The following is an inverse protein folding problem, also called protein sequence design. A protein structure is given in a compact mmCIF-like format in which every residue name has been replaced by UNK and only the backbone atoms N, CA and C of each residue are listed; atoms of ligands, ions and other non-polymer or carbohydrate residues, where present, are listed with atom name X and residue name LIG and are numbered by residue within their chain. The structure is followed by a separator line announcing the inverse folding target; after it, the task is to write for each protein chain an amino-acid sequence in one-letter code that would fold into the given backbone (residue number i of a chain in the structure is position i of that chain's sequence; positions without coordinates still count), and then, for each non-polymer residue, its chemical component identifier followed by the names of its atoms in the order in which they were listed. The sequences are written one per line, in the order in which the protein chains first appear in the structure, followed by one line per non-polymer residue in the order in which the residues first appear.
data_IF_378242046104
#
_entry.id   IF_378242046104
#
_cell.length_a   1.000
_cell.length_b   1.000
_cell.length_c   1.000
_cell.angle_alpha   90.00
_cell.angle_beta   90.00
_cell.angle_gamma   90.00
#
_symmetry.space_group_name_H-M   'P 1'
#
loop_
_entity.id
_entity.type
_entity.pdbx_description
1 polymer ?
#
# COMPACT_ATOMS: atom_id res chain seq x y z
N UNK A 1 -49.82 -68.82 17.69
CA UNK A 1 -49.72 -67.31 16.80
C UNK A 1 -48.82 -66.29 17.32
N UNK A 2 -47.50 -65.69 17.21
CA UNK A 2 -46.43 -65.05 17.37
C UNK A 2 -46.35 -64.48 17.09
N UNK A 3 -46.67 -63.15 17.50
CA UNK A 3 -46.80 -61.51 16.78
C UNK A 3 -45.54 -61.04 17.08
N UNK A 4 -44.04 -61.75 16.99
CA UNK A 4 -42.97 -61.04 17.45
C UNK A 4 -41.84 -60.69 16.43
N UNK A 5 -42.44 -60.66 15.27
CA UNK A 5 -42.02 -60.60 13.76
C UNK A 5 -41.65 -58.90 12.91
N UNK A 6 -42.58 -58.56 13.72
CA UNK A 6 -42.99 -56.79 13.45
C UNK A 6 -42.03 -55.73 13.79
N UNK A 7 -42.04 -55.94 15.27
CA UNK A 7 -41.13 -55.00 15.98
C UNK A 7 -39.70 -54.95 15.80
N UNK A 8 -39.42 -55.77 15.25
CA UNK A 8 -37.77 -55.34 15.29
C UNK A 8 -37.57 -54.86 13.38
N UNK A 9 -38.36 -54.61 12.78
CA UNK A 9 -38.21 -53.87 11.68
C UNK A 9 -38.35 -51.98 11.92
N UNK A 10 -38.93 -52.32 12.50
CA UNK A 10 -39.56 -50.37 13.31
C UNK A 10 -38.04 -49.72 13.96
N UNK A 11 -37.59 -50.37 14.98
CA UNK A 11 -36.41 -49.63 15.47
C UNK A 11 -35.26 -50.26 14.13
N UNK A 12 -34.76 -50.52 13.77
CA UNK A 12 -33.50 -50.61 12.77
C UNK A 12 -33.79 -49.34 11.91
N UNK A 13 -34.93 -49.19 11.09
CA UNK A 13 -35.58 -48.24 10.61
C UNK A 13 -35.23 -46.43 11.00
N UNK A 14 -35.49 -46.67 12.38
CA UNK A 14 -35.52 -45.62 13.42
C UNK A 14 -34.29 -45.29 13.72
N UNK A 15 -33.29 -46.35 13.76
CA UNK A 15 -32.06 -46.11 14.43
C UNK A 15 -30.89 -45.48 12.95
N UNK A 16 -31.15 -45.95 11.76
CA UNK A 16 -30.66 -45.54 10.89
C UNK A 16 -30.86 -44.22 10.29
N UNK A 17 -32.26 -43.39 10.52
CA UNK A 17 -33.18 -42.11 10.09
C UNK A 17 -32.10 -41.49 11.72
N UNK A 18 -31.75 -41.99 12.84
CA UNK A 18 -31.31 -41.30 13.43
C UNK A 18 -29.76 -40.83 13.40
N UNK A 19 -29.54 -41.98 12.96
CA UNK A 19 -28.20 -42.06 12.71
C UNK A 19 -27.45 -41.12 11.55
N UNK A 20 -28.64 -40.90 10.13
CA UNK A 20 -28.79 -40.13 9.41
C UNK A 20 -28.54 -38.30 9.43
N UNK A 21 -29.31 -38.28 10.97
CA UNK A 21 -29.82 -37.27 11.46
C UNK A 21 -28.15 -36.70 12.36
N UNK A 22 -27.51 -37.90 12.96
CA UNK A 22 -26.64 -37.17 13.73
C UNK A 22 -25.08 -37.09 12.64
N UNK A 23 -25.33 -38.02 11.82
CA UNK A 23 -24.32 -37.95 10.80
C UNK A 23 -24.16 -36.51 10.09
N UNK A 24 -25.07 -36.27 9.73
CA UNK A 24 -26.04 -35.14 9.30
C UNK A 24 -24.93 -33.57 10.04
N UNK A 25 -25.45 -33.70 10.95
CA UNK A 25 -25.21 -32.57 12.09
C UNK A 25 -24.72 -32.49 12.84
N UNK A 26 -23.26 -33.95 12.77
CA UNK A 26 -22.00 -33.74 12.84
C UNK A 26 -21.00 -32.83 11.86
N UNK A 27 -21.16 -33.29 10.26
CA UNK A 27 -21.22 -32.92 9.00
C UNK A 27 -21.47 -31.49 9.04
N UNK A 28 -22.41 -30.72 9.29
CA UNK A 28 -22.83 -29.34 9.35
C UNK A 28 -21.96 -29.03 10.73
N UNK A 29 -22.06 -29.18 11.61
CA UNK A 29 -21.28 -28.94 12.38
C UNK A 29 -19.76 -28.49 12.82
N UNK A 30 -19.10 -29.57 11.98
CA UNK A 30 -17.62 -29.31 11.51
C UNK A 30 -17.37 -28.36 10.35
N UNK A 31 -18.18 -28.37 9.31
CA UNK A 31 -18.42 -27.43 8.59
C UNK A 31 -18.48 -25.70 8.98
N UNK A 32 -19.59 -25.69 9.53
CA UNK A 32 -19.45 -24.09 10.28
C UNK A 32 -18.62 -23.73 11.22
N UNK A 33 -17.89 -24.41 11.70
CA UNK A 33 -16.82 -24.47 12.74
C UNK A 33 -15.10 -24.03 12.08
N UNK A 34 -15.08 -24.78 11.16
CA UNK A 34 -14.18 -24.65 9.78
C UNK A 34 -14.59 -23.49 8.96
N UNK A 35 -15.61 -23.07 8.87
CA UNK A 35 -15.81 -21.42 8.27
C UNK A 35 -15.38 -20.14 9.26
N UNK A 36 -15.65 -20.42 10.38
CA UNK A 36 -15.39 -19.75 11.25
C UNK A 36 -13.83 -19.63 11.52
N UNK A 37 -13.50 -20.87 11.98
CA UNK A 37 -11.83 -20.62 11.89
C UNK A 37 -10.77 -19.59 11.18
N UNK A 38 -11.35 -20.11 10.11
CA UNK A 38 -10.78 -19.99 8.87
C UNK A 38 -11.10 -18.08 8.88
N UNK A 39 -12.12 -17.29 9.57
CA UNK A 39 -12.12 -16.29 9.37
C UNK A 39 -11.21 -15.51 10.28
N UNK A 40 -11.18 -16.34 12.00
CA UNK A 40 -10.47 -15.43 12.48
C UNK A 40 -8.81 -15.90 11.99
N UNK A 41 -8.11 -16.72 11.85
CA UNK A 41 -6.47 -17.05 10.93
C UNK A 41 -6.60 -15.95 10.14
N UNK A 42 -7.38 -15.54 8.96
CA UNK A 42 -7.42 -14.11 8.37
C UNK A 42 -7.19 -13.40 8.87
N UNK A 43 -8.12 -13.07 9.99
CA UNK A 43 -7.91 -11.23 10.71
C UNK A 43 -6.76 -11.57 11.35
N UNK A 44 -6.59 -12.49 12.01
CA UNK A 44 -4.70 -12.42 12.34
C UNK A 44 -3.77 -12.62 11.46
N UNK A 45 -4.13 -13.32 10.34
CA UNK A 45 -2.62 -12.33 9.24
C UNK A 45 -2.63 -11.11 9.19
N UNK A 46 -3.74 -10.89 8.55
CA UNK A 46 -4.36 -9.62 8.51
C UNK A 46 -3.35 -8.21 9.58
N UNK A 47 -3.56 -8.67 10.74
CA UNK A 47 -2.95 -7.95 11.80
C UNK A 47 -1.47 -8.60 11.75
N UNK A 48 -1.07 -9.29 11.78
CA UNK A 48 0.24 -9.82 12.15
C UNK A 48 0.77 -9.03 10.64
N UNK A 49 0.55 -9.34 9.04
CA UNK A 49 0.67 -8.45 8.42
C UNK A 49 0.68 -6.61 8.54
N UNK A 50 -0.63 -6.25 9.18
CA UNK A 50 -0.36 -4.31 9.56
C UNK A 50 0.77 -4.14 10.64
N UNK A 51 1.20 -5.27 11.34
CA UNK A 51 2.17 -5.64 12.17
C UNK A 51 3.62 -5.21 11.79
N UNK A 52 3.53 -5.79 11.15
CA UNK A 52 4.56 -5.70 9.73
C UNK A 52 5.06 -4.61 9.46
N UNK A 53 3.92 -3.87 8.76
CA UNK A 53 4.32 -2.57 8.27
C UNK A 53 4.83 -1.71 8.90
N UNK A 54 4.54 -1.76 10.15
CA UNK A 54 4.64 -0.36 11.41
C UNK A 54 6.53 -0.29 11.58
N UNK A 55 7.06 -1.29 11.80
CA UNK A 55 8.58 -1.48 11.69
C UNK A 55 8.96 -1.26 10.72
N UNK A 56 9.08 -1.23 8.89
CA UNK A 56 9.36 -1.29 7.75
C UNK A 56 9.12 0.47 7.89
N UNK A 57 8.22 1.54 9.01
CA UNK A 57 8.35 2.76 8.68
C UNK A 57 9.44 3.07 9.85
N UNK A 58 9.62 2.83 10.69
CA UNK A 58 10.27 3.34 11.86
C UNK A 58 11.66 3.18 11.51
N UNK A 59 12.06 2.07 10.84
CA UNK A 59 13.56 1.90 10.59
C UNK A 59 14.64 2.52 9.38
N UNK A 60 13.71 3.37 8.65
CA UNK A 60 14.13 3.70 6.80
C UNK A 60 14.31 5.00 6.86
N UNK A 61 15.73 5.69 6.97
CA UNK A 61 16.31 7.26 6.83
C UNK A 61 16.71 7.12 5.17
N UNK A 62 16.53 5.73 4.69
CA UNK A 62 17.07 5.53 3.22
C UNK A 62 16.06 4.31 2.32
N UNK A 63 15.60 4.74 1.15
CA UNK A 63 15.13 3.54 0.81
C UNK A 63 15.50 2.15 1.12
N UNK A 64 14.50 1.29 0.79
CA UNK A 64 14.95 -0.18 1.06
C UNK A 64 13.86 -1.26 0.17
N UNK A 65 14.33 -1.92 0.02
CA UNK A 65 13.48 -3.09 -1.03
C UNK A 65 13.15 -4.64 -0.26
N UNK A 66 12.53 -4.81 -0.22
CA UNK A 66 11.65 -6.03 0.73
C UNK A 66 11.13 -7.13 0.42
N UNK A 67 10.84 -8.35 0.15
CA UNK A 67 10.09 -9.45 0.17
C UNK A 67 9.48 -9.98 1.13
N UNK A 68 8.04 -10.61 1.12
CA UNK A 68 7.23 -11.39 2.11
C UNK A 68 6.70 -12.83 1.18
N UNK A 69 6.74 -13.42 1.86
CA UNK A 69 6.49 -14.14 1.46
C UNK A 69 5.29 -14.82 2.79
N UNK A 70 4.22 -15.35 2.21
CA UNK A 70 3.14 -15.36 2.93
C UNK A 70 3.43 -17.50 3.03
N UNK A 71 2.43 -18.13 4.25
CA UNK A 71 2.51 -19.08 4.57
C UNK A 71 1.47 -20.03 3.41
N UNK A 72 0.75 -19.78 3.00
CA UNK A 72 -0.07 -19.86 1.81
C UNK A 72 0.29 -18.76 0.88
N UNK A 73 -0.51 -19.35 -0.24
CA UNK A 73 -1.33 -18.37 -1.46
C UNK A 73 -2.41 -17.59 -1.01
N UNK A 74 -2.64 -16.52 -1.35
CA UNK A 74 -3.50 -15.36 -0.34
C UNK A 74 -3.93 -14.21 -1.58
N UNK A 75 -5.19 -14.03 -1.43
CA UNK A 75 -5.91 -12.76 -2.11
C UNK A 75 -5.57 -11.80 -0.91
N UNK A 76 -5.21 -10.70 -1.15
CA UNK A 76 -4.83 -9.31 -0.03
C UNK A 76 -5.83 -8.06 -0.79
N UNK A 77 -7.06 -7.88 0.34
CA UNK A 77 -7.43 -7.03 -0.42
C UNK A 77 -7.14 -5.65 0.37
N UNK A 78 -6.93 -4.23 -0.19
CA UNK A 78 -6.40 -3.14 0.26
C UNK A 78 -7.34 -2.29 -0.01
N UNK A 79 -7.71 -1.24 0.78
CA UNK A 79 -8.44 0.04 0.51
C UNK A 79 -7.90 1.16 1.83
N UNK A 80 -8.20 2.65 1.69
CA UNK A 80 -7.99 3.64 2.28
C UNK A 80 -8.87 4.49 2.54
N UNK A 81 -8.80 4.84 3.98
CA UNK A 81 -10.23 5.68 4.55
C UNK A 81 -9.15 6.75 5.04
N UNK A 82 -10.23 7.63 4.75
CA UNK A 82 -9.94 9.38 5.47
C UNK A 82 -10.24 9.65 6.64
N UNK A 83 -10.74 8.75 7.31
CA UNK A 83 -11.47 8.99 8.76
C UNK A 83 -10.11 9.28 9.90
N UNK A 84 -10.35 9.69 10.67
CA UNK A 84 -9.82 10.65 11.67
C UNK A 84 -8.79 11.89 11.24
N UNK A 85 -7.77 12.01 12.13
CA UNK A 85 -6.32 12.78 11.90
C UNK A 85 -6.00 12.62 10.24
N UNK A 86 -5.57 11.14 10.23
CA UNK A 86 -4.71 11.25 9.18
C UNK A 86 -5.17 10.12 7.91
N UNK A 87 -6.38 9.40 8.52
CA UNK A 87 -6.47 8.34 7.57
C UNK A 87 -6.39 7.02 7.42
N UNK A 88 -6.47 5.50 7.62
CA UNK A 88 -6.19 4.30 7.89
C UNK A 88 -6.15 3.90 6.60
N UNK A 89 -4.92 3.18 6.37
CA UNK A 89 -5.14 1.98 5.11
C UNK A 89 -5.84 0.81 6.11
N UNK A 90 -6.17 -0.19 5.13
CA UNK A 90 -7.50 -0.96 5.79
C UNK A 90 -6.41 -2.21 4.69
N UNK A 91 -6.52 -3.25 5.56
CA UNK A 91 -6.16 -4.76 4.78
C UNK A 91 -6.85 -5.46 5.36
N UNK A 92 -7.39 -6.45 4.02
CA UNK A 92 -8.15 -7.75 4.79
C UNK A 92 -7.28 -8.74 3.90
N UNK A 93 -7.85 -10.26 4.08
CA UNK A 93 -6.51 -11.57 3.07
C UNK A 93 -8.10 -12.76 3.40
N UNK A 94 -7.80 -13.18 2.05
CA UNK A 94 -8.30 -14.18 2.16
C UNK A 94 -7.64 -15.48 1.25
N UNK A 95 -7.50 -16.79 2.11
CA UNK A 95 -6.40 -17.69 1.74
C UNK A 95 -7.04 -19.09 0.89
N UNK A 96 -5.76 -19.40 0.10
CA UNK A 96 -6.66 -20.61 -0.76
C UNK A 96 -6.66 -21.40 0.09
N UNK A 97 -7.69 -22.49 -0.04
CA UNK A 97 -8.24 -23.59 0.51
C UNK A 97 -8.39 -24.99 -0.19
N UNK A 98 -7.50 -25.68 0.31
CA UNK A 98 -7.53 -26.93 0.21
C UNK A 98 -7.19 -27.65 -1.56
N UNK A 99 -7.64 -28.65 -2.07
CA UNK A 99 -7.75 -28.69 -3.73
C UNK A 99 -8.60 -28.12 -4.57
N UNK A 100 -7.94 -27.06 -4.76
CA UNK A 100 -9.12 -26.38 -6.12
C UNK A 100 -8.69 -24.87 -5.51
N UNK A 101 -9.20 -23.81 -6.73
CA UNK A 101 -9.60 -22.32 -6.91
C UNK A 101 -10.47 -21.83 -5.80
N UNK A 102 -10.87 -22.42 -4.75
CA UNK A 102 -11.69 -21.86 -3.99
C UNK A 102 -10.59 -20.97 -2.54
N UNK A 103 -11.50 -19.86 -2.26
CA UNK A 103 -10.61 -18.91 -1.65
C UNK A 103 -11.85 -19.08 -0.61
N UNK A 104 -10.72 -18.54 0.95
CA UNK A 104 -11.70 -18.53 1.95
C UNK A 104 -12.20 -17.43 2.45
N UNK A 105 -13.65 -17.56 3.54
CA UNK A 105 -14.12 -16.21 3.65
C UNK A 105 -13.07 -15.28 4.09
N UNK A 106 -13.31 -14.28 3.19
CA UNK A 106 -12.90 -12.62 3.77
C UNK A 106 -12.54 -12.42 5.39
N UNK A 107 -11.11 -12.35 6.04
CA UNK A 107 -11.05 -11.88 7.18
C UNK A 107 -11.52 -10.31 7.48
N UNK A 108 -11.63 -10.05 8.82
CA UNK A 108 -11.16 -8.93 9.17
C UNK A 108 -10.52 -7.73 8.91
N UNK A 109 -10.61 -6.62 8.52
CA UNK A 109 -10.09 -5.35 8.12
C UNK A 109 -9.08 -5.37 9.27
N UNK A 110 -7.66 -5.15 8.92
CA UNK A 110 -6.68 -4.43 9.54
C UNK A 110 -6.39 -3.09 9.56
N UNK A 111 -6.36 -1.94 10.13
CA UNK A 111 -6.09 -0.65 10.15
C UNK A 111 -4.73 -0.33 10.69
N UNK A 112 -4.00 0.25 9.86
CA UNK A 112 -2.52 0.89 10.10
C UNK A 112 -3.03 2.88 9.92
N UNK A 113 -2.44 3.08 10.60
CA UNK A 113 -2.10 5.02 10.65
C UNK A 113 -1.25 5.31 9.88
N UNK A 114 0.01 4.53 10.21
CA UNK A 114 1.39 5.32 9.69
C UNK A 114 1.85 4.72 8.77
N UNK A 115 1.14 3.49 8.12
CA UNK A 115 1.30 3.06 6.68
C UNK A 115 0.78 3.80 5.32
N UNK A 116 1.44 4.38 4.58
CA UNK A 116 1.21 4.45 3.33
C UNK A 116 1.12 3.73 2.18
N UNK A 117 0.26 3.05 2.23
CA UNK A 117 0.77 1.56 1.39
C UNK A 117 -0.22 1.86 -0.05
N UNK A 118 0.72 2.13 -0.48
CA UNK A 118 0.81 2.33 -2.77
C UNK A 118 0.30 0.73 -3.22
N UNK A 119 -0.54 0.68 -3.07
CA UNK A 119 -1.15 -1.30 -3.83
C UNK A 119 -2.28 -1.32 -4.81
N UNK A 120 -2.25 -2.36 -5.74
CA UNK A 120 -3.59 -2.58 -5.82
C UNK A 120 -4.32 -2.77 -5.38
N UNK A 121 -5.86 -2.73 -6.09
CA UNK A 121 -7.15 -2.66 -4.62
C UNK A 121 -6.93 -4.63 -4.35
N UNK A 122 -6.74 -5.34 -5.17
CA UNK A 122 -6.75 -6.48 -5.16
C UNK A 122 -4.90 -7.33 -5.53
N UNK A 123 -4.98 -7.77 -5.02
CA UNK A 123 -3.29 -8.89 -5.19
C UNK A 123 -3.51 -9.84 -4.95
N UNK A 124 -3.20 -11.26 -5.31
CA UNK A 124 -2.99 -12.45 -5.35
C UNK A 124 -1.50 -13.12 -5.11
N UNK A 125 -1.34 -13.84 -4.82
CA UNK A 125 -0.32 -14.47 -4.59
C UNK A 125 0.34 -15.04 -3.46
N UNK A 126 1.48 -15.81 -3.45
CA UNK A 126 2.29 -16.31 -1.96
C UNK A 126 3.30 -15.28 -2.04
N UNK A 127 3.96 -14.38 -2.52
CA UNK A 127 4.83 -13.29 -2.17
C UNK A 127 4.80 -12.09 -2.78
N UNK A 128 4.98 -10.70 -1.68
CA UNK A 128 4.97 -9.54 -2.29
C UNK A 128 5.75 -8.84 -2.17
N UNK A 129 6.53 -8.10 -2.77
CA UNK A 129 7.69 -7.15 -3.19
C UNK A 129 6.97 -5.85 -2.45
N UNK A 130 7.92 -5.40 -1.31
CA UNK A 130 7.58 -3.77 -0.87
C UNK A 130 8.81 -3.31 -1.17
N UNK A 131 8.51 -1.83 -1.70
CA UNK A 131 9.54 -0.30 -2.12
C UNK A 131 9.18 0.33 -0.60
N UNK A 132 10.02 0.60 -0.19
CA UNK A 132 10.23 1.54 1.01
C UNK A 132 10.69 3.03 0.92
N UNK A 133 9.95 3.97 0.39
CA UNK A 133 10.63 5.12 0.26
C UNK A 133 10.34 6.34 1.59
N UNK A 134 11.58 6.82 2.02
CA UNK A 134 11.24 8.15 2.93
C UNK A 134 10.56 9.25 2.11
N UNK A 135 9.63 9.89 2.40
CA UNK A 135 8.98 10.91 1.27
C UNK A 135 8.89 12.16 2.71
N UNK A 136 9.76 12.97 1.79
CA UNK A 136 9.80 14.45 2.25
C UNK A 136 9.34 15.77 1.68
N UNK A 137 8.56 16.61 2.11
CA UNK A 137 7.83 17.61 1.61
C UNK A 137 7.71 19.10 2.55
N UNK A 138 8.81 19.67 2.79
CA UNK A 138 9.97 19.81 2.82
C UNK A 138 10.57 19.06 3.40
N UNK A 139 10.36 18.61 4.89
CA UNK A 139 10.59 17.82 5.79
C UNK A 139 10.18 16.22 5.79
N UNK A 140 10.80 15.41 6.29
CA UNK A 140 9.90 14.00 6.68
C UNK A 140 8.72 14.13 6.85
N UNK A 141 7.54 13.86 5.96
CA UNK A 141 6.37 13.56 6.06
C UNK A 141 6.19 12.18 6.48
N UNK A 142 6.44 11.29 5.92
CA UNK A 142 5.95 9.41 5.95
C UNK A 142 7.14 8.98 5.52
N UNK A 143 6.79 7.42 5.59
CA UNK A 143 7.24 6.81 4.72
C UNK A 143 6.35 5.99 3.82
N UNK A 144 6.60 5.88 2.23
CA UNK A 144 5.80 5.98 1.59
C UNK A 144 5.97 3.77 1.28
N UNK A 145 5.02 3.50 1.23
CA UNK A 145 5.00 1.90 0.88
C UNK A 145 4.30 1.38 0.06
N UNK A 146 5.19 1.06 -1.19
CA UNK A 146 4.55 0.42 -2.16
C UNK A 146 4.92 -1.15 -2.26
N UNK A 147 3.32 -1.55 -1.97
CA UNK A 147 3.41 -3.00 -2.60
C UNK A 147 3.46 -3.98 -3.77
N UNK A 148 3.53 -4.83 -4.00
CA UNK A 148 3.18 -5.60 -5.75
C UNK A 148 3.63 -6.92 -6.15
N UNK A 149 2.80 -7.77 -6.56
CA UNK A 149 3.15 -8.78 -6.75
C UNK A 149 2.93 -9.40 -8.42
N UNK A 150 3.14 -8.59 -8.98
CA UNK A 150 3.14 -9.11 -10.42
C UNK A 150 4.66 -8.85 -10.83
N UNK A 151 4.58 -9.37 -12.12
CA UNK A 151 6.08 -9.08 -13.13
C UNK A 151 5.87 -7.68 -13.43
N UNK A 152 6.44 -7.26 -13.85
CA UNK A 152 6.85 -5.64 -14.84
C UNK A 152 7.90 -5.71 -15.21
N UNK A 153 7.71 -5.30 -16.77
CA UNK A 153 8.67 -4.86 -17.61
C UNK A 153 9.14 -3.28 -17.76
N UNK A 154 9.98 -2.92 -17.12
CA UNK A 154 10.49 -1.19 -17.71
C UNK A 154 10.78 -0.96 -18.74
N UNK A 155 10.81 -0.18 -19.45
CA UNK A 155 11.22 -0.16 -20.89
C UNK A 155 11.70 1.36 -21.36
N UNK A 156 12.53 1.91 -21.64
CA UNK A 156 13.20 2.90 -21.95
C UNK A 156 13.42 3.98 -20.43
N UNK A 157 13.80 3.01 -19.54
CA UNK A 157 13.72 3.71 -18.39
C UNK A 157 14.63 4.61 -18.24
N UNK A 158 14.87 5.67 -17.35
CA UNK A 158 15.71 6.79 -17.29
C UNK A 158 16.49 6.04 -16.03
N UNK A 159 18.14 6.25 -16.71
CA UNK A 159 18.95 5.56 -15.71
C UNK A 159 19.00 6.00 -14.28
N UNK A 160 18.62 6.92 -13.77
CA UNK A 160 18.38 7.47 -12.50
C UNK A 160 16.96 6.26 -11.73
N UNK A 161 16.60 5.79 -12.40
CA UNK A 161 15.37 5.01 -11.52
C UNK A 161 15.85 3.49 -11.96
N UNK A 162 16.08 3.13 -13.06
CA UNK A 162 16.75 1.89 -13.05
C UNK A 162 17.63 1.35 -12.05
N UNK A 163 18.67 2.19 -11.74
CA UNK A 163 19.84 2.29 -10.51
C UNK A 163 19.20 2.41 -9.57
N UNK A 164 17.87 2.86 -9.14
CA UNK A 164 17.48 3.25 -7.63
C UNK A 164 16.76 1.93 -7.52
N UNK A 165 16.06 1.51 -8.56
CA UNK A 165 15.38 0.11 -8.12
C UNK A 165 16.00 -1.13 -8.14
N UNK A 166 17.32 -0.93 -8.74
CA UNK A 166 18.33 -2.05 -9.16
C UNK A 166 18.82 -2.37 -7.38
N UNK A 167 19.67 -0.85 -7.32
CA UNK A 167 19.89 -0.81 -5.72
C UNK A 167 19.20 -1.57 -4.33
N UNK A 168 17.84 -1.34 -4.89
CA UNK A 168 16.39 -1.71 -3.66
C UNK A 168 16.19 -3.16 -3.30
N UNK A 169 16.34 -3.40 -4.94
CA UNK A 169 15.86 -5.04 -5.31
C UNK A 169 16.96 -6.11 -5.23
N UNK A 170 18.30 -5.59 -5.84
CA UNK A 170 19.28 -6.56 -5.75
C UNK A 170 19.32 -7.52 -6.73
N UNK A 171 20.41 -8.16 -7.32
CA UNK A 171 19.90 -8.61 -8.41
C UNK A 171 19.33 -10.07 -8.64
N UNK A 172 19.02 -10.62 -7.11
CA UNK A 172 18.31 -12.23 -7.54
C UNK A 172 16.64 -12.24 -7.35
N UNK A 173 16.12 -10.63 -6.80
CA UNK A 173 14.46 -10.70 -6.69
C UNK A 173 13.97 -9.82 -7.38
N UNK A 174 14.24 -9.75 -9.25
CA UNK A 174 13.92 -9.18 -10.02
C UNK A 174 12.27 -9.80 -11.16
N UNK A 175 11.13 -9.24 -9.96
CA UNK A 175 9.89 -9.62 -10.80
C UNK A 175 9.75 -7.91 -11.17
N UNK A 176 10.80 -7.48 -11.37
CA UNK A 176 11.03 -6.26 -12.60
C UNK A 176 12.14 -6.07 -12.85
N UNK A 177 12.02 -6.26 -14.46
CA UNK A 177 12.96 -6.52 -15.50
C UNK A 177 13.37 -5.12 -16.66
N UNK A 178 14.42 -4.99 -16.52
CA UNK A 178 14.77 -3.25 -17.95
C UNK A 178 14.87 -4.14 -18.95
N UNK A 179 14.24 -3.27 -19.92
CA UNK A 179 14.34 -3.42 -21.51
C UNK A 179 14.96 -2.26 -22.04
N UNK A 180 15.29 -2.01 -23.02
CA UNK A 180 15.23 -1.11 -23.90
C UNK A 180 14.11 -1.03 -25.44
N UNK A 181 13.66 -2.60 -25.35
CA UNK A 181 12.69 -2.11 -26.29
C UNK A 181 11.35 -3.16 -25.61
N UNK A 182 10.57 -3.03 -26.43
CA UNK A 182 8.51 -3.52 -26.01
C UNK A 182 8.87 -4.95 -26.37
N UNK A 183 9.81 -5.49 -27.78
CA UNK A 183 9.84 -7.27 -28.06
C UNK A 183 10.44 -7.83 -26.93
N UNK A 184 11.16 -7.43 -26.32
CA UNK A 184 12.28 -8.02 -25.01
C UNK A 184 10.96 -8.28 -23.86
N UNK A 185 10.41 -7.53 -23.62
CA UNK A 185 8.76 -8.23 -22.61
C UNK A 185 7.59 -8.60 -22.94
N UNK A 186 7.92 -9.95 -23.25
CA UNK A 186 6.67 -10.92 -23.49
C UNK A 186 5.64 -11.02 -22.46
N UNK A 187 4.76 -11.08 -22.42
CA UNK A 187 3.73 -11.83 -21.45
C UNK A 187 3.95 -10.90 -19.98
N UNK A 188 3.90 -9.75 -19.65
CA UNK A 188 3.98 -9.33 -18.58
C UNK A 188 3.60 -7.76 -18.79
N UNK A 189 3.52 -7.21 -17.52
CA UNK A 189 2.88 -5.70 -17.88
C UNK A 189 4.12 -4.91 -17.79
N UNK A 190 3.69 -3.92 -18.95
CA UNK A 190 4.63 -3.08 -19.19
C UNK A 190 4.48 -1.75 -18.92
N UNK A 191 5.67 -1.07 -18.35
CA UNK A 191 6.28 0.40 -17.93
C UNK A 191 6.49 0.94 -18.84
N UNK A 192 6.55 2.03 -19.36
CA UNK A 192 6.98 2.67 -20.54
C UNK A 192 7.43 4.20 -20.17
N UNK A 193 8.14 4.76 -20.30
CA UNK A 193 8.67 5.96 -19.98
C UNK A 193 8.66 6.61 -21.72
N UNK A 194 8.95 5.84 -22.72
CA UNK A 194 8.77 6.45 -23.86
C UNK A 194 7.66 5.12 -24.92
N UNK A 195 6.99 5.69 -25.73
CA UNK A 195 5.87 4.34 -26.66
C UNK A 195 4.63 4.06 -25.50
N UNK A 196 4.24 3.19 -26.00
CA UNK A 196 2.71 3.02 -26.16
C UNK A 196 3.05 1.09 -25.24
N UNK A 197 2.31 1.81 -23.67
CA UNK A 197 1.98 0.28 -22.95
C UNK A 197 0.87 0.51 -21.98
N UNK A 198 0.99 -0.72 -21.11
CA UNK A 198 -0.13 -0.69 -20.50
C UNK A 198 0.05 0.37 -19.29
N UNK A 199 1.29 0.56 -18.88
CA UNK A 199 1.42 1.89 -17.86
C UNK A 199 2.23 2.84 -18.66
N UNK A 200 1.78 4.24 -18.80
CA UNK A 200 3.01 5.01 -19.42
C UNK A 200 3.17 5.94 -18.25
N UNK A 201 3.96 6.56 -18.39
CA UNK A 201 5.16 7.61 -17.32
C UNK A 201 5.59 8.75 -18.33
N UNK A 202 5.21 9.40 -17.75
CA UNK A 202 5.73 11.02 -18.34
C UNK A 202 6.04 11.53 -17.51
N UNK A 203 7.56 11.76 -17.54
CA UNK A 203 8.45 13.17 -16.67
C UNK A 203 8.60 14.47 -17.29
N UNK A 204 8.01 15.14 -16.65
CA UNK A 204 8.31 16.54 -17.15
C UNK A 204 9.60 17.06 -16.73
N UNK A 205 10.76 16.39 -16.17
CA UNK A 205 12.12 16.52 -15.85
C UNK A 205 13.12 15.68 -16.43
N UNK A 206 14.32 15.64 -16.84
CA UNK A 206 15.29 14.86 -17.02
C UNK A 206 15.48 13.85 -16.00
N UNK A 207 14.81 14.03 -14.54
CA UNK A 207 15.45 13.20 -13.45
C UNK A 207 14.18 12.28 -13.21
N UNK A 208 13.11 12.51 -14.15
CA UNK A 208 12.01 12.18 -13.56
C UNK A 208 10.84 12.24 -11.88
N UNK A 209 11.21 13.63 -11.83
CA UNK A 209 11.10 14.12 -10.09
C UNK A 209 9.55 14.57 -10.18
N UNK A 210 8.91 14.62 -11.59
CA UNK A 210 7.39 14.99 -11.18
C UNK A 210 6.90 14.64 -13.03
N UNK A 211 5.58 15.08 -12.69
CA UNK A 211 4.71 14.14 -14.34
C UNK A 211 3.87 13.83 -13.65
N UNK A 212 3.23 12.50 -14.57
CA UNK A 212 2.23 11.38 -14.79
C UNK A 212 2.50 10.31 -15.12
N UNK A 213 1.67 9.29 -14.55
CA UNK A 213 1.24 8.11 -15.15
C UNK A 213 -0.32 7.31 -15.52
N UNK A 214 -0.02 8.03 -16.92
CA UNK A 214 -1.48 6.83 -17.37
C UNK A 214 -1.68 5.61 -17.24
N UNK A 215 -2.71 4.73 -16.43
CA UNK A 215 -2.79 3.51 -16.18
C UNK A 215 -4.02 3.64 -15.95
N UNK A 216 -5.20 1.88 -16.99
CA UNK A 216 -6.17 1.83 -16.66
C UNK A 216 -7.21 2.52 -17.34
N UNK A 217 -6.85 3.93 -18.23
CA UNK A 217 -7.63 4.85 -18.56
C UNK A 217 -7.68 6.21 -17.67
N UNK A 218 -7.01 6.10 -16.51
CA UNK A 218 -7.11 7.34 -15.32
C UNK A 218 -5.44 7.53 -15.52
N UNK A 219 -5.41 9.03 -15.23
CA UNK A 219 -4.02 9.74 -15.20
C UNK A 219 -4.34 10.21 -13.71
N UNK A 220 -2.62 10.01 -12.96
CA UNK A 220 -3.00 10.04 -12.07
C UNK A 220 -1.21 11.33 -12.00
N UNK A 221 -0.96 12.60 -11.04
CA UNK A 221 0.14 13.23 -11.26
C UNK A 221 1.05 12.47 -10.29
N UNK A 222 2.41 12.20 -9.95
CA UNK A 222 3.41 12.19 -9.41
C UNK A 222 4.20 13.33 -9.04
N UNK A 223 4.98 13.22 -7.85
CA UNK A 223 6.05 13.89 -7.27
C UNK A 223 7.30 12.72 -6.51
N UNK A 224 8.26 12.95 -7.22
CA UNK A 224 9.56 12.66 -6.46
C UNK A 224 8.98 11.33 -6.22
N UNK A 225 9.25 10.17 -5.28
CA UNK A 225 9.11 8.72 -4.89
C UNK A 225 7.63 8.55 -5.14
N UNK A 226 6.78 9.33 -5.62
CA UNK A 226 5.42 8.99 -5.75
C UNK A 226 4.93 8.46 -6.85
N UNK A 227 5.95 8.77 -7.78
CA UNK A 227 6.37 7.67 -8.99
C UNK A 227 6.02 6.43 -8.84
N UNK A 228 6.46 5.89 -7.95
CA UNK A 228 6.93 3.90 -7.79
C UNK A 228 4.94 3.51 -6.90
N UNK A 229 4.59 4.83 -6.14
CA UNK A 229 2.81 4.33 -6.07
C UNK A 229 2.16 4.56 -7.08
N UNK A 230 2.31 5.45 -8.04
CA UNK A 230 1.31 5.48 -9.36
C UNK A 230 0.99 4.57 -10.21
N UNK A 231 3.19 3.59 -10.43
CA UNK A 231 3.43 2.87 -11.37
C UNK A 231 2.36 1.93 -10.30
N UNK A 232 2.80 1.23 -9.14
CA UNK A 232 2.45 0.08 -8.81
C UNK A 232 0.92 -0.06 -8.03
N UNK A 233 0.11 1.36 -7.73
CA UNK A 233 -0.95 1.29 -7.33
C UNK A 233 -2.20 1.76 -7.84
N UNK A 234 -3.46 1.02 -7.53
CA UNK A 234 -4.66 1.25 -8.44
C UNK A 234 -4.66 2.84 -8.51
N UNK A 235 -5.50 3.01 -8.53
CA UNK A 235 -5.69 4.92 -8.96
C UNK A 235 -6.41 5.85 -7.48
N UNK A 236 -7.43 4.87 -7.06
CA UNK A 236 -8.28 4.79 -5.90
C UNK A 236 -7.16 4.85 -4.68
N UNK A 237 -6.34 3.94 -4.58
CA UNK A 237 -5.35 3.93 -3.27
C UNK A 237 -4.38 5.01 -3.68
N UNK A 238 -3.79 5.38 -5.01
CA UNK A 238 -2.88 6.32 -4.81
C UNK A 238 -3.49 7.70 -4.19
N UNK A 239 -4.92 8.01 -4.83
CA UNK A 239 -5.32 9.00 -4.27
C UNK A 239 -5.57 9.38 -3.07
N UNK A 240 -6.02 8.22 -2.25
CA UNK A 240 -6.69 8.12 -0.80
C UNK A 240 -4.82 8.16 -0.23
N UNK A 241 -4.16 7.55 -0.32
CA UNK A 241 -2.70 8.09 0.16
C UNK A 241 -2.05 8.73 0.06
N UNK A 242 -1.72 9.70 -1.20
CA UNK A 242 -1.62 11.25 -1.32
C UNK A 242 -2.31 12.31 -0.18
N UNK A 243 -3.81 11.89 -0.56
CA UNK A 243 -4.38 12.54 0.81
C UNK A 243 -4.04 12.70 2.16
N UNK A 244 -3.80 11.65 2.80
CA UNK A 244 -3.20 11.34 3.66
C UNK A 244 -2.23 11.31 4.31
N UNK A 245 -1.24 11.68 3.35
CA UNK A 245 -0.04 12.37 3.39
C UNK A 245 0.51 13.81 3.17
N UNK A 246 -1.02 13.85 2.50
CA UNK A 246 -0.69 15.50 2.68
C UNK A 246 -1.58 16.81 4.01
N UNK A 247 -2.81 15.16 4.51
CA UNK A 247 -2.99 15.40 5.78
C UNK A 247 -2.13 15.87 7.05
N UNK A 248 -0.95 14.91 6.93
CA UNK A 248 -0.02 14.60 7.93
C UNK A 248 1.10 15.62 7.40
N UNK A 249 1.06 16.30 6.34
CA UNK A 249 2.08 17.85 6.02
C UNK A 249 1.08 18.28 6.78
N UNK A 250 0.26 18.86 6.56
CA UNK A 250 -0.62 20.18 7.35
C UNK A 250 -0.39 20.01 8.87
N UNK A 251 -0.01 19.20 9.47
CA UNK A 251 -0.60 19.31 10.86
C UNK A 251 1.25 19.26 10.73
N UNK A 252 1.86 18.53 10.18
CA UNK A 252 3.41 19.21 10.95
C UNK A 252 4.21 20.32 10.44
N UNK A 253 3.46 20.91 9.08
CA UNK A 253 3.66 22.77 8.64
C UNK A 253 2.86 23.39 10.20
N UNK A 254 2.08 22.90 10.78
CA UNK A 254 1.99 23.80 11.97
C UNK A 254 2.58 23.70 13.02
N UNK A 255 3.06 22.67 13.20
CA UNK A 255 3.88 22.21 13.84
C UNK A 255 5.31 22.86 14.24
N UNK A 256 5.95 23.12 12.63
CA UNK A 256 7.27 23.52 12.71
C UNK A 256 6.79 25.25 12.23
N UNK A 257 5.92 25.79 11.95
CA UNK A 257 5.24 27.08 12.50
C UNK A 257 5.59 27.44 13.38
N UNK A 258 4.94 26.61 14.43
CA UNK A 258 5.40 27.36 15.78
C UNK A 258 6.63 26.68 16.03
N UNK A 259 7.38 26.14 15.70
CA UNK A 259 8.83 25.80 16.24
C UNK A 259 9.98 27.25 15.65
N UNK A 260 9.53 27.49 14.35
CA UNK A 260 10.53 28.84 13.96
C UNK A 260 10.38 29.94 14.91
N UNK A 261 9.10 29.96 15.53
CA UNK A 261 8.61 31.23 16.57
C UNK A 261 9.81 30.94 17.87
N UNK A 262 9.54 29.53 18.57
CA UNK A 262 10.40 29.38 19.25
C UNK A 262 11.58 29.45 19.13
N UNK A 263 12.79 29.06 17.86
CA UNK A 263 13.99 29.16 17.85
C UNK A 263 14.36 30.75 17.40
N UNK A 264 13.49 31.20 16.55
CA UNK A 264 13.64 32.77 16.93
C UNK A 264 13.84 33.16 18.06
N UNK A 265 13.39 33.18 19.28
CA UNK A 265 13.72 33.30 20.54
C UNK A 265 15.20 33.28 21.25
N UNK A 266 15.68 32.53 20.28
CA UNK A 266 17.54 31.93 20.68
C UNK A 266 18.00 32.33 19.62
N UNK A 267 18.42 33.63 19.28
CA UNK A 267 19.08 34.67 18.19
C UNK A 267 19.56 33.80 16.94
N UNK A 268 18.34 32.99 16.50
CA UNK A 268 18.52 32.11 15.48
C UNK A 268 17.36 33.21 14.09
N UNK A 269 17.96 33.85 13.67
CA UNK A 269 16.90 34.16 12.07
C UNK A 269 16.48 33.07 11.37
N UNK A 270 15.26 32.70 12.41
CA UNK A 270 14.37 31.49 11.18
C UNK A 270 13.05 31.81 10.85
N UNK A 271 12.63 33.32 11.49
CA UNK A 271 11.22 33.72 11.43
C UNK A 271 10.63 33.89 9.80
N UNK A 272 12.07 34.29 8.71
CA UNK A 272 11.77 34.50 7.14
C UNK A 272 11.00 32.89 6.82
N UNK A 273 10.82 32.19 7.25
CA UNK A 273 10.99 30.48 6.72
C UNK A 273 9.04 30.78 7.18
N UNK A 274 8.54 31.40 8.16
CA UNK A 274 7.01 31.09 8.88
C UNK A 274 6.37 31.37 7.87
N UNK A 275 5.78 32.65 7.17
CA UNK A 275 5.21 32.91 6.24
C UNK A 275 4.99 31.81 5.12
N UNK A 276 6.17 31.34 4.86
CA UNK A 276 6.02 30.45 3.59
C UNK A 276 5.35 29.21 4.18
N UNK A 277 5.96 28.41 5.73
CA UNK A 277 5.58 27.31 6.16
C UNK A 277 4.29 27.23 6.68
N UNK A 278 3.62 28.91 6.82
CA UNK A 278 2.42 29.17 7.18
C UNK A 278 1.45 28.97 5.76
N UNK A 279 2.06 29.30 4.44
CA UNK A 279 1.18 29.18 2.79
C UNK A 279 1.15 27.13 2.85
N UNK A 280 2.69 26.69 3.29
CA UNK A 280 2.35 25.12 3.10
C UNK A 280 1.41 24.49 3.85
N UNK A 281 1.38 24.76 5.06
CA UNK A 281 0.13 24.39 6.04
C UNK A 281 -1.37 24.33 5.43
N UNK A 282 -1.59 25.66 4.46
CA UNK A 282 -2.79 26.13 4.19
C UNK A 282 -3.33 25.41 2.72
N UNK A 283 -2.20 25.07 1.86
CA UNK A 283 -2.07 24.29 1.06
C UNK A 283 -2.53 23.11 0.76
N UNK A 284 -1.76 22.49 2.08
CA UNK A 284 -1.90 21.26 1.98
C UNK A 284 -3.08 20.57 3.49
N UNK A 285 -3.67 21.42 3.97
CA UNK A 285 -5.11 21.54 4.81
C UNK A 285 -6.20 21.77 3.74
N UNK A 286 -6.09 22.48 2.43
CA UNK A 286 -6.89 22.70 1.82
C UNK A 286 -6.80 21.50 -0.24
N UNK A 287 -5.49 20.38 0.57
CA UNK A 287 -5.50 19.46 -1.03
C UNK A 287 -6.89 18.48 -0.99
N UNK A 288 -7.28 18.47 -2.77
CA UNK A 288 -8.63 18.39 -2.69
C UNK A 288 -8.10 17.13 -3.95
N UNK A 289 -7.14 17.78 -4.76
CA UNK A 289 -7.07 17.00 -5.90
C UNK A 289 -5.83 16.82 -6.47
N UNK A 290 -5.22 15.83 -6.94
CA UNK A 290 -3.69 15.60 -7.87
C UNK A 290 -2.85 16.57 -8.56
N UNK A 291 -3.78 17.86 -8.83
CA UNK A 291 -3.52 18.99 -9.42
C UNK A 291 -2.76 20.01 -8.91
N UNK A 292 -3.24 19.70 -6.83
CA UNK A 292 -3.24 20.73 -6.06
C UNK A 292 -1.15 20.47 -5.78
N UNK A 293 -1.00 19.30 -6.11
CA UNK A 293 0.14 18.53 -5.41
C UNK A 293 1.39 19.32 -6.63
N UNK A 294 1.41 19.55 -7.03
CA UNK A 294 2.54 20.71 -7.97
C UNK A 294 3.35 21.49 -7.35
N UNK A 295 1.80 22.57 -7.10
CA UNK A 295 1.94 23.97 -6.45
C UNK A 295 2.43 23.62 -4.39
N UNK A 296 1.69 22.72 -3.98
CA UNK A 296 2.56 22.11 -3.02
C UNK A 296 3.68 21.77 -3.33
N UNK A 297 4.12 21.37 -3.42
CA UNK A 297 6.13 20.81 -3.91
C UNK A 297 6.76 21.93 -4.59
N UNK A 298 6.16 23.08 -5.32
CA UNK A 298 6.69 24.31 -5.17
C UNK A 298 7.16 25.01 -3.97
N UNK A 299 6.07 25.04 -3.03
CA UNK A 299 5.67 25.86 -1.53
C UNK A 299 7.13 25.24 -0.85
N UNK A 300 7.21 23.75 -1.00
CA UNK A 300 8.07 22.87 0.10
C UNK A 300 9.08 23.09 -0.73
N UNK A 301 9.71 23.05 -2.05
CA UNK A 301 10.83 23.26 -2.72
C UNK A 301 11.61 25.06 -2.08
N UNK A 302 11.01 25.66 -2.03
CA UNK A 302 11.12 27.21 -1.22
C UNK A 302 11.54 27.18 -0.06
N UNK A 303 10.82 26.49 0.75
CA UNK A 303 11.25 25.96 2.10
C UNK A 303 12.39 25.42 2.26
N UNK A 304 13.13 24.16 1.49
CA UNK A 304 14.02 23.72 1.84
C UNK A 304 15.17 24.43 1.40
N UNK A 305 14.96 25.50 -0.53
CA UNK A 305 16.25 25.73 0.00
C UNK A 305 16.71 27.03 0.69
N UNK A 306 15.69 28.04 1.12
CA UNK A 306 15.83 28.84 2.34
C UNK A 306 16.04 28.16 3.15
N UNK A 307 15.62 27.21 4.06
CA UNK A 307 16.26 26.15 5.17
C UNK A 307 17.65 25.75 5.17
N UNK A 308 18.70 26.01 4.04
CA UNK A 308 19.72 25.62 3.66
C UNK A 308 20.41 26.52 3.96
N UNK A 309 20.29 27.85 3.42
CA UNK A 309 20.98 29.10 3.97
C UNK A 309 20.86 29.36 4.91
N UNK A 310 20.20 28.60 6.10
CA UNK A 310 20.28 29.54 7.31
C UNK A 310 21.29 28.93 8.32
N UNK A 311 21.64 30.15 8.86
CA UNK A 311 22.82 29.45 10.19
C UNK A 311 22.22 28.34 10.85
N UNK A 312 20.83 28.63 11.33
CA UNK A 312 20.40 27.95 12.02
C UNK A 312 19.52 26.79 10.92
N UNK A 313 19.59 25.61 10.91
CA UNK A 313 18.41 24.89 10.00
C UNK A 313 17.51 24.65 10.99
N UNK A 314 16.14 24.79 10.13
CA UNK A 314 14.65 24.23 11.51
C UNK A 314 14.56 22.74 11.55
N UNK A 315 15.23 21.95 10.60
CA UNK A 315 15.47 20.78 10.34
C UNK A 315 16.41 20.23 9.61
#
# INVERSE_FOLDING_TARGET
MNKKGMEFGFAWLFAIMVGGVILFLAIFGVSRLIDTSQGEVNTKVAVEFANVLDPLQTVVSESSGTQIDLPVEAKIFTSCDLEGNFGNSLVSFSEKIGFGDKWSKLGGEARTKNAYLFTENEMQGKRINFLIFPFSMPYKVGDILVAYNKNYCFVDTPVLIENELRDLLGDENSNIVFADSLNSCPDVKKVCFQGNCDIKVKCDDSACTKGFVDKDGGRVYFTDKLIYGAIFSSQKNYECNVNRLMKRLSIISEIYAKKTQFVSSRDCVNIILRPDIVSLNASSANYRTLNDLPKIERISKVIDDKNKELECQLY
#
